data_IF_954467222960
#
_entry.id   IF_954467222960
#
_cell.length_a   1.000
_cell.length_b   1.000
_cell.length_c   1.000
_cell.angle_alpha   90.00
_cell.angle_beta   90.00
_cell.angle_gamma   90.00
#
_symmetry.space_group_name_H-M   'P 1'
#
loop_
_entity.id
_entity.type
_entity.pdbx_description
1 polymer ?
#
# COMPACT_ATOMS: atom_id res chain seq x y z
N UNK A 1 14.57 20.75 10.39
CA UNK A 1 13.78 20.57 9.38
C UNK A 1 12.30 20.50 10.12
N UNK A 2 11.01 21.12 9.69
CA UNK A 2 9.39 20.67 10.62
C UNK A 2 9.25 19.20 9.78
N UNK A 3 9.15 18.34 10.61
CA UNK A 3 8.56 16.93 9.58
C UNK A 3 7.27 17.29 9.13
N UNK A 4 7.14 16.89 7.57
CA UNK A 4 5.52 17.16 7.35
C UNK A 4 4.48 16.15 7.24
N UNK A 5 3.31 16.59 7.86
CA UNK A 5 2.31 15.49 8.14
C UNK A 5 2.14 15.19 6.89
N UNK A 6 2.15 13.37 6.60
CA UNK A 6 1.79 13.05 5.56
C UNK A 6 0.26 12.51 5.74
N UNK A 7 -0.14 12.28 6.76
CA UNK A 7 -1.63 11.61 7.26
C UNK A 7 -2.05 12.28 8.36
N UNK A 8 -3.04 13.20 8.77
CA UNK A 8 -3.16 13.69 9.96
C UNK A 8 -4.82 12.96 10.22
N UNK A 9 -5.24 12.55 11.05
CA UNK A 9 -6.72 12.16 11.23
C UNK A 9 -6.99 12.34 12.78
N UNK A 10 -8.34 13.33 12.33
CA UNK A 10 -9.05 13.74 13.48
C UNK A 10 -10.79 13.42 13.69
N UNK A 11 -10.64 12.79 15.04
CA UNK A 11 -12.07 12.55 15.66
C UNK A 11 -12.38 11.55 14.82
N UNK A 12 -11.97 10.35 13.48
CA UNK A 12 -12.45 9.41 13.07
C UNK A 12 -12.95 8.51 13.99
N UNK A 13 -13.97 7.82 12.94
CA UNK A 13 -15.44 7.27 13.00
C UNK A 13 -15.29 6.23 11.93
N UNK A 14 -14.92 4.55 11.99
CA UNK A 14 -15.23 3.85 11.16
C UNK A 14 -15.56 3.03 11.51
N UNK A 15 -16.37 1.77 10.85
CA UNK A 15 -16.95 0.79 10.79
C UNK A 15 -18.21 0.74 9.40
N UNK A 16 -18.75 -0.03 9.22
CA UNK A 16 -19.35 -0.58 8.27
C UNK A 16 -20.89 0.29 8.18
N UNK A 17 -21.57 0.76 6.98
CA UNK A 17 -22.71 0.75 6.87
C UNK A 17 -23.70 0.04 5.78
N UNK A 18 -24.79 -0.25 6.50
CA UNK A 18 -25.84 -1.12 5.57
C UNK A 18 -27.07 -0.05 5.05
N UNK A 19 -27.73 -0.28 4.15
CA UNK A 19 -28.75 0.14 3.93
C UNK A 19 -30.11 0.12 5.15
N UNK A 20 -29.97 -0.45 6.39
CA UNK A 20 -30.72 -0.48 7.77
C UNK A 20 -30.02 -0.12 8.88
N UNK A 21 -28.50 -0.55 8.73
CA UNK A 21 -27.74 -0.66 10.12
C UNK A 21 -26.56 0.17 9.92
N UNK A 22 -25.97 1.05 10.78
CA UNK A 22 -24.41 0.99 10.82
C UNK A 22 -23.77 0.60 11.94
N UNK A 23 -22.90 -0.67 11.88
CA UNK A 23 -21.57 -0.90 12.79
C UNK A 23 -20.53 0.10 12.66
N UNK A 24 -20.58 0.68 13.93
CA UNK A 24 -19.20 1.26 14.48
C UNK A 24 -18.09 0.03 15.03
N UNK A 25 -17.20 0.47 14.21
CA UNK A 25 -16.10 -0.29 14.91
C UNK A 25 -15.05 0.42 15.59
N UNK A 26 -14.87 1.61 15.64
CA UNK A 26 -13.66 2.60 16.19
C UNK A 26 -14.40 3.91 16.17
N UNK A 27 -13.83 4.89 17.03
CA UNK A 27 -14.43 6.23 17.13
C UNK A 27 -13.52 6.67 17.75
N UNK A 28 -13.47 8.14 17.22
CA UNK A 28 -12.43 9.16 17.80
C UNK A 28 -11.08 8.91 17.81
N UNK A 29 -10.79 8.57 16.93
CA UNK A 29 -9.27 7.88 16.50
C UNK A 29 -8.63 9.70 15.83
N UNK A 30 -7.38 9.57 16.66
CA UNK A 30 -6.63 10.69 16.10
C UNK A 30 -5.03 10.09 16.26
N UNK A 31 -4.69 11.15 15.12
CA UNK A 31 -3.17 10.52 15.02
C UNK A 31 -2.29 11.36 13.66
N UNK A 32 -1.29 11.43 13.66
CA UNK A 32 -0.27 12.10 12.59
C UNK A 32 0.77 10.85 12.21
N UNK A 33 0.72 10.90 11.06
CA UNK A 33 2.33 10.29 10.27
C UNK A 33 2.87 11.03 9.88
N UNK A 34 3.75 11.06 9.76
CA UNK A 34 4.99 12.03 8.92
C UNK A 34 6.12 11.48 7.54
N UNK A 35 6.16 11.96 7.10
CA UNK A 35 6.79 11.69 5.91
C UNK A 35 8.00 10.93 6.12
N UNK A 36 8.72 9.88 5.64
CA UNK A 36 9.62 8.90 5.76
C UNK A 36 9.61 8.25 7.13
N UNK A 37 8.45 7.63 7.49
CA UNK A 37 8.12 7.33 8.26
C UNK A 37 7.39 5.93 8.24
N UNK A 38 7.88 4.72 8.73
CA UNK A 38 7.66 3.40 9.02
C UNK A 38 6.43 3.28 10.34
N UNK A 39 5.07 3.23 9.79
CA UNK A 39 4.30 3.25 11.20
C UNK A 39 4.02 2.32 10.85
N UNK A 40 3.79 1.46 12.52
CA UNK A 40 3.17 0.28 12.80
C UNK A 40 2.22 0.51 13.39
N UNK A 41 0.76 -0.62 12.70
CA UNK A 41 -0.61 -0.45 13.48
C UNK A 41 -0.40 -1.74 14.16
N UNK A 42 -0.41 -1.55 15.51
CA UNK A 42 -0.78 -2.80 16.45
C UNK A 42 -2.09 -3.00 17.17
N UNK A 43 -2.04 -4.10 17.51
CA UNK A 43 -3.87 -4.71 17.92
C UNK A 43 -4.15 -5.77 17.80
N UNK A 44 -5.01 -6.49 18.89
CA UNK A 44 -5.53 -7.77 18.58
C UNK A 44 -6.49 -7.96 17.58
N UNK A 45 -6.06 -9.15 16.91
CA UNK A 45 -7.16 -9.45 15.82
C UNK A 45 -8.90 -9.35 16.21
N UNK A 46 -9.34 -8.83 14.74
CA UNK A 46 -10.59 -8.12 14.84
C UNK A 46 -11.12 -6.34 15.46
N UNK A 47 -9.71 -6.15 15.95
CA UNK A 47 -9.65 -5.04 16.75
C UNK A 47 -10.10 -3.66 15.43
N UNK A 48 -10.19 -3.96 14.62
CA UNK A 48 -10.53 -2.69 13.51
C UNK A 48 -8.84 -2.57 12.83
N UNK A 49 -8.20 -2.96 13.00
CA UNK A 49 -6.59 -2.57 11.99
C UNK A 49 -6.72 -2.83 10.53
N UNK A 50 -7.62 -3.65 10.08
CA UNK A 50 -8.07 -3.59 8.66
C UNK A 50 -8.82 -2.78 8.35
N UNK A 51 -9.86 -2.43 8.93
CA UNK A 51 -11.12 -1.67 9.14
C UNK A 51 -10.71 0.24 8.89
N UNK A 52 -9.74 0.60 10.11
CA UNK A 52 -8.65 0.99 9.47
C UNK A 52 -8.25 1.64 8.47
N UNK A 53 -7.54 0.70 8.22
CA UNK A 53 -6.88 0.58 6.46
C UNK A 53 -7.26 1.07 5.67
N UNK A 54 -8.64 0.09 5.18
CA UNK A 54 -9.26 0.06 4.03
C UNK A 54 -9.79 1.44 3.96
N UNK A 55 -10.23 2.27 5.43
CA UNK A 55 -11.05 3.76 5.74
C UNK A 55 -9.80 4.81 5.21
N UNK A 56 -8.99 4.61 5.32
CA UNK A 56 -7.38 5.09 5.15
C UNK A 56 -6.84 5.75 3.53
N UNK A 57 -7.68 4.10 3.01
CA UNK A 57 -6.76 4.32 1.29
C UNK A 57 -8.31 4.33 0.77
N UNK A 58 -9.21 4.63 1.10
CA UNK A 58 -10.22 5.09 0.59
C UNK A 58 -11.53 3.75 0.52
N UNK A 59 -10.63 2.86 -0.01
CA UNK A 59 -11.77 2.11 -0.04
C UNK A 59 -12.95 1.41 0.85
N UNK A 60 -13.06 2.21 2.07
CA UNK A 60 -14.25 2.17 2.80
C UNK A 60 -14.31 3.60 2.96
N UNK A 61 -15.64 3.81 3.07
CA UNK A 61 -15.83 5.29 3.87
C UNK A 61 -16.25 5.53 4.96
N UNK A 62 -15.75 6.83 5.31
CA UNK A 62 -15.55 6.94 6.93
C UNK A 62 -17.28 6.84 7.59
N UNK A 63 -17.26 7.02 8.75
CA UNK A 63 -18.65 7.33 9.26
C UNK A 63 -18.57 8.47 9.64
N UNK A 64 -17.81 9.28 10.21
CA UNK A 64 -17.51 10.10 11.13
C UNK A 64 -16.01 10.75 10.95
N UNK A 65 -15.97 12.06 11.22
CA UNK A 65 -14.36 12.79 11.10
C UNK A 65 -13.70 13.10 10.15
N UNK A 66 -12.61 13.36 10.05
CA UNK A 66 -11.61 14.15 9.02
C UNK A 66 -10.43 13.30 8.71
N UNK A 67 -10.32 12.90 7.45
CA UNK A 67 -8.68 12.62 6.87
C UNK A 67 -8.30 13.44 5.96
N UNK A 68 -7.07 14.04 6.60
CA UNK A 68 -6.12 14.68 5.34
C UNK A 68 -4.92 14.20 5.12
N UNK A 69 -4.46 13.86 3.70
CA UNK A 69 -3.34 13.15 3.22
C UNK A 69 -2.80 14.09 2.62
N UNK A 70 -1.47 14.52 2.54
CA UNK A 70 -0.82 15.82 2.25
C UNK A 70 -1.30 17.00 2.76
N UNK A 71 -1.92 17.49 3.68
CA UNK A 71 -2.43 18.70 3.84
C UNK A 71 -3.84 19.08 3.57
N UNK A 72 -4.68 17.81 2.53
CA UNK A 72 -5.78 17.96 2.15
C UNK A 72 -6.38 16.84 2.63
N UNK A 73 -7.77 17.61 2.90
CA UNK A 73 -8.89 16.11 2.70
C UNK A 73 -9.51 15.22 2.09
N UNK A 74 -9.29 14.33 2.57
CA UNK A 74 -9.22 13.09 2.03
C UNK A 74 -10.54 12.97 0.54
N UNK A 75 -11.61 12.91 1.11
CA UNK A 75 -12.96 13.37 0.60
C UNK A 75 -12.59 14.22 -0.85
N UNK A 76 -11.82 15.28 -0.90
CA UNK A 76 -11.65 16.01 -2.26
C UNK A 76 -10.65 15.39 -3.11
N UNK A 77 -9.95 14.55 -2.97
CA UNK A 77 -9.61 13.55 -3.98
C UNK A 77 -10.24 12.93 -5.20
N UNK A 78 -10.07 13.00 -6.57
CA UNK A 78 -10.46 12.44 -7.17
C UNK A 78 -10.11 10.71 -7.32
N UNK A 79 -10.95 9.69 -7.78
CA UNK A 79 -9.86 8.38 -8.05
C UNK A 79 -8.69 8.27 -8.70
N UNK A 80 -8.64 8.90 -9.57
CA UNK A 80 -7.74 9.26 -10.03
C UNK A 80 -5.69 9.90 -9.21
N UNK A 81 -6.33 11.09 -8.89
CA UNK A 81 -5.65 11.49 -7.37
C UNK A 81 -5.59 10.43 -6.69
N UNK A 82 -6.03 9.93 -5.91
CA UNK A 82 -5.81 8.88 -5.28
C UNK A 82 -4.78 8.08 -5.38
N UNK A 83 -5.39 7.24 -6.32
CA UNK A 83 -4.37 6.34 -7.32
C UNK A 83 -2.82 6.71 -7.99
N UNK A 84 -2.48 7.94 -7.23
CA UNK A 84 -1.26 8.31 -7.52
C UNK A 84 -0.42 9.13 -6.49
N UNK A 85 -1.45 9.03 -5.19
CA UNK A 85 -1.54 8.82 -3.84
C UNK A 85 -1.06 8.34 -2.78
N UNK A 86 -1.68 7.36 -2.81
CA UNK A 86 -1.75 6.22 -2.06
C UNK A 86 -1.48 5.07 -2.59
N UNK A 87 -0.34 4.00 -2.33
CA UNK A 87 0.17 2.78 -2.93
C UNK A 87 -0.73 1.66 -2.07
N UNK A 88 -1.42 0.18 -2.48
CA UNK A 88 -2.04 -1.02 -1.14
C UNK A 88 -1.23 -1.62 -1.27
N UNK A 89 -0.56 -2.64 -0.59
CA UNK A 89 -0.68 -4.37 -0.59
C UNK A 89 -1.43 -4.49 0.30
N UNK A 90 -2.30 -5.48 -0.07
CA UNK A 90 -3.16 -6.16 0.59
C UNK A 90 -2.86 -7.56 0.81
N UNK A 91 -3.21 -8.31 1.59
CA UNK A 91 -2.64 -9.71 2.30
C UNK A 91 -3.71 -10.44 1.51
N UNK A 92 -4.53 -10.80 1.12
CA UNK A 92 -5.61 -11.41 -0.08
C UNK A 92 -4.44 -11.65 -1.31
N UNK A 93 -4.35 -13.60 -1.15
CA UNK A 93 -3.72 -14.08 -2.04
C UNK A 93 -4.83 -14.52 -3.25
N UNK A 94 -4.12 -12.85 -4.27
CA UNK A 94 -4.95 -13.41 -5.51
C UNK A 94 -4.31 -14.31 -6.46
N UNK A 95 -4.91 -15.93 -7.05
CA UNK A 95 -4.39 -16.19 -7.84
C UNK A 95 -3.73 -16.14 -9.06
N UNK A 96 -3.23 -15.16 -9.40
CA UNK A 96 -2.46 -14.84 -10.67
C UNK A 96 -1.43 -16.18 -11.19
N UNK A 97 -2.37 -16.54 -11.88
CA UNK A 97 -1.79 -18.17 -13.35
C UNK A 97 -0.92 -17.47 -13.82
N UNK A 98 -1.21 -16.71 -15.31
CA UNK A 98 -0.42 -16.63 -16.48
C UNK A 98 0.69 -15.34 -16.21
N UNK A 99 0.84 -14.91 -15.91
CA UNK A 99 1.98 -13.85 -15.37
C UNK A 99 3.10 -13.82 -14.73
N UNK A 100 4.27 -13.16 -14.90
CA UNK A 100 5.32 -12.92 -14.77
C UNK A 100 5.69 -11.82 -13.22
N UNK A 101 6.64 -12.14 -12.84
CA UNK A 101 7.03 -11.05 -11.75
C UNK A 101 7.29 -9.35 -12.51
N UNK A 102 7.84 -9.05 -14.02
CA UNK A 102 7.92 -7.99 -14.32
C UNK A 102 6.00 -7.70 -14.92
N UNK A 103 5.79 -8.30 -15.25
CA UNK A 103 4.03 -8.31 -15.93
C UNK A 103 3.34 -7.70 -14.50
N UNK A 104 3.20 -8.17 -13.67
CA UNK A 104 3.13 -7.97 -12.05
C UNK A 104 3.43 -6.75 -11.63
N UNK A 105 5.10 -6.41 -11.64
CA UNK A 105 5.20 -5.00 -11.11
C UNK A 105 4.71 -3.61 -12.26
N UNK A 106 4.79 -4.22 -13.49
CA UNK A 106 4.32 -3.18 -14.88
C UNK A 106 2.77 -2.59 -14.12
N UNK A 107 1.93 -3.46 -13.66
CA UNK A 107 0.73 -3.17 -12.86
C UNK A 107 0.57 -1.88 -12.26
N UNK A 108 1.81 -1.84 -11.56
CA UNK A 108 1.84 -0.21 -10.57
C UNK A 108 1.65 0.67 -11.33
N UNK A 109 2.32 0.81 -12.50
CA UNK A 109 2.43 1.83 -13.62
C UNK A 109 0.62 1.95 -13.77
N UNK A 110 -0.28 1.36 -13.89
CA UNK A 110 -1.93 1.68 -14.02
C UNK A 110 -2.07 3.25 -13.99
N UNK A 111 -2.01 3.61 -13.05
CA UNK A 111 -2.26 5.44 -12.66
C UNK A 111 -2.08 5.89 -14.49
N UNK A 112 -0.91 5.96 -14.49
CA UNK A 112 -0.18 6.78 -15.60
C UNK A 112 0.02 6.27 -17.03
N UNK A 113 -0.43 4.94 -17.40
CA UNK A 113 -0.73 4.70 -18.85
C UNK A 113 -2.05 5.00 -19.04
N UNK A 114 -2.37 5.57 -20.40
CA UNK A 114 -3.49 5.68 -20.71
C UNK A 114 -4.88 4.39 -20.95
N UNK A 115 -5.20 4.43 -21.85
CA UNK A 115 -6.44 3.50 -21.82
C UNK A 115 -5.79 2.11 -22.68
N UNK A 116 -5.10 2.13 -23.30
CA UNK A 116 -4.25 1.12 -24.36
C UNK A 116 -3.19 0.36 -22.68
N UNK A 117 -3.12 0.46 -21.48
CA UNK A 117 -2.27 0.13 -21.03
C UNK A 117 -0.85 0.10 -21.32
N UNK A 118 -0.45 0.61 -22.58
CA UNK A 118 1.33 0.83 -23.09
C UNK A 118 2.03 1.26 -22.18
N UNK A 119 2.93 0.87 -21.73
CA UNK A 119 4.59 1.18 -21.01
C UNK A 119 5.23 2.27 -21.96
N UNK A 120 5.17 3.32 -21.24
CA UNK A 120 6.85 4.10 -22.65
C UNK A 120 8.12 3.56 -21.32
N UNK A 121 8.94 4.17 -22.12
CA UNK A 121 9.91 4.24 -21.63
C UNK A 121 10.57 4.22 -20.12
N UNK A 122 9.73 5.56 -19.51
CA UNK A 122 10.02 5.92 -17.84
C UNK A 122 9.29 4.62 -17.24
N UNK A 123 8.38 4.28 -17.41
CA UNK A 123 7.43 3.37 -17.10
C UNK A 123 8.63 2.32 -16.83
N UNK A 124 9.30 1.66 -17.87
CA UNK A 124 9.39 0.87 -17.67
C UNK A 124 11.33 0.74 -17.19
N UNK A 125 11.55 1.88 -16.98
CA UNK A 125 12.97 1.80 -15.77
C UNK A 125 12.02 1.96 -14.20
N UNK A 126 10.99 2.93 -14.16
CA UNK A 126 10.41 2.82 -12.83
C UNK A 126 10.36 1.28 -12.55
N UNK A 127 9.92 0.41 -13.41
CA UNK A 127 9.29 -0.90 -13.52
C UNK A 127 11.06 -1.89 -13.00
N UNK A 128 12.07 -1.54 -13.85
CA UNK A 128 13.30 -2.01 -13.33
C UNK A 128 14.02 -1.40 -11.78
N UNK A 129 13.77 -0.26 -11.58
CA UNK A 129 14.36 0.18 -10.15
C UNK A 129 13.31 -0.29 -9.17
N UNK A 130 12.00 -0.60 -9.15
CA UNK A 130 11.25 -0.92 -8.37
C UNK A 130 11.69 -2.38 -8.03
N UNK A 131 11.71 -3.94 -8.83
CA UNK A 131 12.35 -4.47 -8.72
C UNK A 131 14.08 -4.65 -8.11
N UNK A 132 14.60 -3.86 -8.46
CA UNK A 132 15.73 -3.43 -8.07
C UNK A 132 16.14 -3.39 -6.43
N UNK A 133 15.01 -2.47 -6.38
CA UNK A 133 15.18 -1.83 -4.98
C UNK A 133 14.56 -2.74 -3.41
N UNK A 134 13.54 -4.22 -4.30
CA UNK A 134 13.12 -5.18 -3.52
C UNK A 134 14.03 -6.80 -3.32
N UNK A 135 15.05 -6.38 -4.78
CA UNK A 135 16.13 -7.44 -4.69
C UNK A 135 15.52 -8.31 -4.96
N UNK A 136 14.84 -8.66 -6.23
CA UNK A 136 14.60 -9.64 -7.22
C UNK A 136 14.53 -9.88 -8.67
N UNK A 137 15.50 -8.75 -8.54
CA UNK A 137 16.15 -9.11 -10.31
C UNK A 137 15.74 -10.34 -11.41
N UNK A 138 16.39 -11.30 -10.27
CA UNK A 138 16.53 -12.94 -10.97
C UNK A 138 15.66 -13.54 -10.65
N UNK A 139 14.51 -13.05 -10.12
CA UNK A 139 12.70 -13.46 -10.59
C UNK A 139 12.10 -12.81 -11.33
N UNK A 140 12.56 -11.76 -11.99
CA UNK A 140 11.83 -11.23 -13.01
C UNK A 140 10.75 -11.95 -13.89
N UNK A 141 11.73 -12.74 -14.54
CA UNK A 141 11.11 -13.22 -15.95
C UNK A 141 10.08 -14.63 -15.32
N UNK A 142 10.36 -14.73 -13.89
CA UNK A 142 9.58 -16.41 -13.49
C UNK A 142 7.51 -15.46 -13.33
N UNK A 143 7.13 -16.97 -13.46
CA UNK A 143 5.87 -16.69 -13.13
C UNK A 143 5.11 -16.53 -11.50
N UNK A 144 4.52 -15.72 -11.62
CA UNK A 144 4.04 -15.30 -9.93
C UNK A 144 3.59 -16.68 -9.09
N UNK A 145 3.05 -17.52 -9.60
CA UNK A 145 2.39 -19.05 -9.16
C UNK A 145 3.35 -19.38 -8.74
N UNK A 146 4.52 -19.71 -8.98
CA UNK A 146 5.91 -20.40 -9.20
C UNK A 146 6.92 -19.93 -7.84
N UNK A 147 6.42 -18.27 -6.95
CA UNK A 147 6.87 -18.14 -6.18
C UNK A 147 6.79 -18.40 -4.72
N UNK A 148 7.47 -18.67 -3.61
CA UNK A 148 7.03 -18.64 -2.28
C UNK A 148 6.21 -17.69 -2.13
N UNK A 149 5.90 -17.88 -0.71
CA UNK A 149 5.12 -16.51 -0.20
C UNK A 149 5.93 -15.51 0.19
N UNK A 150 6.89 -15.70 0.73
CA UNK A 150 7.90 -14.60 0.75
C UNK A 150 8.53 -13.70 -0.46
N UNK A 151 8.81 -14.95 -1.71
CA UNK A 151 9.08 -14.06 -2.85
C UNK A 151 7.85 -13.21 -3.44
N UNK A 152 6.97 -13.58 -3.27
CA UNK A 152 5.49 -13.14 -4.02
C UNK A 152 5.07 -11.77 -3.10
N UNK A 153 5.79 -11.82 -1.85
CA UNK A 153 5.26 -11.03 -0.79
C UNK A 153 6.21 -9.28 -1.53
N UNK A 154 7.40 -9.35 -1.67
CA UNK A 154 8.78 -8.36 -2.33
C UNK A 154 7.98 -8.12 -3.85
N UNK A 155 7.54 -9.20 -4.72
CA UNK A 155 6.88 -8.66 -5.69
C UNK A 155 5.47 -7.58 -5.82
N UNK A 156 4.55 -7.95 -4.46
CA UNK A 156 3.74 -7.24 -4.27
C UNK A 156 4.07 -5.58 -4.08
N UNK A 157 5.26 -5.65 -3.04
CA UNK A 157 5.69 -4.45 -2.54
C UNK A 157 6.92 -3.76 -3.78
N UNK A 158 7.22 -4.47 -4.52
CA UNK A 158 7.50 -3.89 -6.10
C UNK A 158 6.68 -3.13 -6.95
N UNK A 159 5.74 -4.04 -6.75
CA UNK A 159 4.03 -3.68 -7.77
C UNK A 159 4.05 -1.85 -6.62
N UNK A 160 3.62 -1.60 -5.52
CA UNK A 160 3.56 -0.86 -5.03
C UNK A 160 4.20 0.53 -5.33
N UNK A 161 5.54 -0.45 -4.79
CA UNK A 161 6.64 0.64 -5.46
C UNK A 161 6.36 1.56 -6.71
N UNK A 162 6.63 0.78 -7.65
CA UNK A 162 6.58 1.09 -8.97
C UNK A 162 5.28 1.87 -9.43
N UNK A 163 4.18 1.94 -8.34
CA UNK A 163 3.59 3.19 -8.29
C UNK A 163 3.64 4.35 -8.48
N UNK A 164 4.55 4.83 -7.71
CA UNK A 164 5.67 5.90 -7.52
C UNK A 164 4.24 6.96 -5.98
N UNK A 165 3.61 6.39 -5.35
CA UNK A 165 2.57 6.98 -4.71
C UNK A 165 3.54 7.33 -3.46
N UNK A 166 3.55 8.83 -2.49
CA UNK A 166 3.72 8.88 -1.75
C UNK A 166 3.98 8.71 -0.13
N UNK A 167 2.59 7.52 -0.12
CA UNK A 167 1.84 6.87 0.77
C UNK A 167 1.75 5.66 0.25
N UNK A 168 2.40 4.47 1.07
CA UNK A 168 2.04 3.29 0.81
C UNK A 168 1.17 2.48 2.20
N UNK A 169 0.18 1.81 2.29
CA UNK A 169 -0.21 0.75 3.15
C UNK A 169 -0.15 -0.50 2.87
N UNK A 170 0.11 -1.21 3.58
CA UNK A 170 -0.04 -2.79 3.71
C UNK A 170 -0.32 -2.97 4.77
N UNK A 171 -1.43 -3.92 4.37
CA UNK A 171 -1.82 -5.19 5.52
C UNK A 171 -1.93 -6.39 5.69
N UNK A 172 -1.43 -6.28 6.73
CA UNK A 172 -0.66 -7.66 7.26
C UNK A 172 0.69 -7.91 6.47
N UNK A 173 1.31 -7.34 6.22
CA UNK A 173 2.41 -7.70 5.11
C UNK A 173 3.09 -8.69 5.59
N UNK A 174 3.57 -9.46 6.57
CA UNK A 174 4.63 -10.32 7.26
C UNK A 174 2.84 -11.69 7.57
N UNK A 175 2.23 -11.71 7.30
CA UNK A 175 1.33 -12.75 7.65
C UNK A 175 1.47 -14.27 6.25
N UNK A 176 1.24 -15.04 6.94
CA UNK A 176 1.58 -16.23 6.26
C UNK A 176 3.14 -16.60 5.66
N UNK A 177 3.87 -16.08 6.54
CA UNK A 177 5.53 -15.67 6.13
C UNK A 177 5.91 -16.93 7.22
N UNK A 178 7.16 -17.53 7.02
CA UNK A 178 8.15 -17.85 7.70
C UNK A 178 8.66 -17.00 8.44
N UNK A 179 9.57 -17.28 9.95
CA UNK A 179 10.38 -16.13 11.03
C UNK A 179 11.35 -15.84 9.92
N UNK A 180 12.30 -16.25 8.74
CA UNK A 180 13.35 -15.35 8.56
C UNK A 180 12.48 -14.40 7.61
N UNK A 181 11.76 -14.98 6.72
CA UNK A 181 10.89 -14.42 5.67
C UNK A 181 10.32 -13.00 6.47
N UNK A 182 9.98 -13.22 7.67
CA UNK A 182 9.12 -11.61 8.34
C UNK A 182 9.95 -11.02 8.57
N UNK A 183 11.27 -10.74 9.18
CA UNK A 183 12.91 -10.47 9.40
C UNK A 183 12.98 -9.29 8.21
N UNK A 184 13.49 -10.30 7.15
CA UNK A 184 13.74 -10.07 5.72
C UNK A 184 12.37 -8.48 5.19
N UNK A 185 11.55 -9.19 5.24
CA UNK A 185 10.43 -8.02 4.87
C UNK A 185 10.33 -6.73 5.87
N UNK A 186 10.72 -6.54 6.60
CA UNK A 186 10.29 -6.07 7.94
C UNK A 186 11.66 -5.03 7.67
N UNK A 187 13.02 -5.85 7.46
CA UNK A 187 14.14 -5.05 7.27
C UNK A 187 14.20 -4.05 5.75
N UNK A 188 13.20 -4.84 4.98
CA UNK A 188 13.50 -4.02 3.89
C UNK A 188 12.34 -2.48 4.01
N UNK A 189 11.32 -2.56 4.18
CA UNK A 189 10.19 -1.63 4.54
C UNK A 189 11.06 -0.93 5.66
N UNK A 190 11.67 -1.31 6.34
CA UNK A 190 12.70 0.00 6.61
C UNK A 190 13.77 0.39 6.25
N UNK A 191 14.59 -0.25 5.41
CA UNK A 191 15.39 0.36 4.34
C UNK A 191 14.72 0.96 3.64
N UNK A 192 13.76 0.52 2.62
CA UNK A 192 13.00 2.10 1.71
C UNK A 192 12.40 2.88 2.21
N UNK A 193 11.75 2.84 3.33
CA UNK A 193 11.36 4.38 4.37
C UNK A 193 12.33 5.53 4.37
N UNK A 194 13.49 4.83 4.10
CA UNK A 194 15.08 5.43 4.45
C UNK A 194 15.13 5.88 3.11
N UNK A 195 15.37 5.27 2.08
CA UNK A 195 16.25 5.35 0.79
C UNK A 195 15.44 5.97 -0.34
N UNK A 196 13.77 5.98 0.12
CA UNK A 196 12.52 6.51 -0.54
C UNK A 196 11.85 7.69 -0.28
N UNK A 197 12.29 7.98 0.76
CA UNK A 197 11.13 8.73 1.50
C UNK A 197 9.62 8.92 1.36
N UNK A 198 9.36 7.88 1.59
CA UNK A 198 8.24 7.71 1.12
C UNK A 198 7.45 6.92 2.72
N UNK A 199 6.46 6.94 2.96
CA UNK A 199 5.34 7.26 4.09
C UNK A 199 4.72 5.45 3.93
#
# INVERSE_FOLDING_TARGET
MMRQDTIHINDLSIGYRTKNDTKLVASHIQARIYSGELTCLLGANGVGKSTLLRTLSAFQQKLGGEIAVLGRDMDSYSDKELSTTIGVVLTEKCDIRNMSVRELVEMGRSPYTGFWGRLDKEDKQVVEESIALVRIENLASRMVYTLSDGERQKVMIAKALAQETPVIFLDEPTTFLDFPSKVEIMQLLHHLTRSTNKT
#
